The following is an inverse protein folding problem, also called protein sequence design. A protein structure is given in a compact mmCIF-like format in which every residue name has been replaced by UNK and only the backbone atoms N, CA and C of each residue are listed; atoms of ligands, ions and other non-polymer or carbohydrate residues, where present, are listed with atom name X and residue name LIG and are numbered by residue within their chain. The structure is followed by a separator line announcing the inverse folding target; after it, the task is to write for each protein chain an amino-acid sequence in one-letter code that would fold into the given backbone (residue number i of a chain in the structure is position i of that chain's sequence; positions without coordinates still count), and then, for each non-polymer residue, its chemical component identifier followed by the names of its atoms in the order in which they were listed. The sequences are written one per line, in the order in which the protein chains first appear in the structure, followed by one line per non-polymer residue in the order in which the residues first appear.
data_IF_618009463120
#
_entry.id   IF_618009463120
#
_cell.length_a   1.000
_cell.length_b   1.000
_cell.length_c   1.000
_cell.angle_alpha   90.00
_cell.angle_beta   90.00
_cell.angle_gamma   90.00
#
_symmetry.space_group_name_H-M   'P 1'
#
loop_
_entity.id
_entity.type
_entity.pdbx_description
1 polymer ?
#
# COMPACT_ATOMS: atom_id res chain seq x y z
N UNK A 1 -2.56 25.14 20.67
CA UNK A 1 -2.97 24.34 19.93
C UNK A 1 -2.58 23.82 18.65
N UNK A 2 -2.39 22.18 18.02
CA UNK A 2 -1.30 21.84 17.01
C UNK A 2 -2.14 22.43 16.34
N UNK A 3 -1.44 22.71 15.32
CA UNK A 3 -1.59 23.58 13.67
C UNK A 3 -2.22 22.70 12.94
N UNK A 4 -3.14 23.42 12.13
CA UNK A 4 -3.71 22.41 10.82
C UNK A 4 -2.49 21.70 9.97
N UNK A 5 -1.71 22.32 9.74
CA UNK A 5 -0.68 21.25 9.22
C UNK A 5 -0.29 20.14 9.40
N UNK A 6 0.05 20.49 10.94
CA UNK A 6 0.06 18.99 11.97
C UNK A 6 -0.64 18.15 11.97
N UNK A 7 -2.08 18.75 11.99
CA UNK A 7 -2.99 17.46 12.32
C UNK A 7 -3.45 16.66 10.85
N UNK A 8 -3.45 17.53 9.59
CA UNK A 8 -2.94 16.67 8.67
C UNK A 8 -1.96 16.18 7.96
N UNK A 9 -0.58 16.57 8.59
CA UNK A 9 0.62 15.59 8.66
C UNK A 9 1.23 16.58 7.07
N UNK A 10 0.70 17.93 6.71
CA UNK A 10 1.23 18.12 5.52
C UNK A 10 2.64 18.45 5.24
N UNK A 11 3.26 18.01 4.13
CA UNK A 11 4.71 18.32 3.69
C UNK A 11 5.03 19.66 4.08
N UNK A 12 6.62 19.79 4.35
CA UNK A 12 6.83 20.85 4.64
C UNK A 12 7.48 21.48 3.56
N UNK A 13 7.29 23.10 3.89
CA UNK A 13 7.08 24.19 2.50
C UNK A 13 5.34 23.99 1.79
N UNK A 14 4.10 23.73 2.49
CA UNK A 14 3.24 23.92 1.94
C UNK A 14 2.06 24.61 3.25
N UNK A 15 1.52 25.58 2.97
CA UNK A 15 0.40 26.32 3.54
C UNK A 15 -0.92 26.06 2.86
N UNK A 16 -1.97 26.26 3.80
CA UNK A 16 -3.25 26.91 3.56
C UNK A 16 -3.07 28.44 3.14
N UNK A 17 -4.41 28.50 1.89
CA UNK A 17 -4.40 29.55 1.71
C UNK A 17 -5.91 29.61 1.48
N UNK A 18 -6.77 28.68 1.68
CA UNK A 18 -8.11 28.80 1.12
C UNK A 18 -9.07 27.73 1.76
N UNK A 19 -10.14 27.78 2.25
CA UNK A 19 -10.49 26.39 2.66
C UNK A 19 -12.06 26.62 1.99
N UNK A 20 -12.60 25.42 1.47
CA UNK A 20 -14.20 25.87 1.29
C UNK A 20 -14.82 24.32 1.89
N UNK A 21 -16.19 24.69 2.74
CA UNK A 21 -16.84 23.66 3.31
C UNK A 21 -17.90 23.62 2.36
N UNK A 22 -18.45 22.30 2.24
CA UNK A 22 -19.81 22.54 1.20
C UNK A 22 -20.82 20.86 1.50
N UNK A 23 -21.57 20.79 0.88
CA UNK A 23 -22.50 19.26 1.54
C UNK A 23 -21.59 18.33 1.62
N UNK A 24 -21.17 18.38 0.24
CA UNK A 24 -19.68 17.02 -0.43
C UNK A 24 -18.60 16.72 0.28
N UNK A 25 -18.20 18.14 1.17
CA UNK A 25 -16.99 17.59 1.70
C UNK A 25 -16.06 18.78 1.89
N UNK A 26 -15.17 18.66 2.55
CA UNK A 26 -14.09 20.03 2.82
C UNK A 26 -12.94 19.97 1.45
N UNK A 27 -12.73 20.67 1.44
CA UNK A 27 -11.71 21.60 0.02
C UNK A 27 -10.65 22.80 0.90
N UNK A 28 -9.14 21.76 1.04
CA UNK A 28 -8.57 22.66 1.40
C UNK A 28 -7.28 23.56 0.04
N UNK A 29 -7.44 24.36 0.02
CA UNK A 29 -6.10 24.81 -1.13
C UNK A 29 -4.88 25.18 -0.62
N UNK A 30 -3.68 24.40 -0.92
CA UNK A 30 -2.60 24.45 -0.66
C UNK A 30 -1.70 24.93 -1.41
N UNK A 31 -0.91 26.19 -1.11
CA UNK A 31 0.49 26.98 -1.86
C UNK A 31 1.41 26.06 -1.34
N UNK A 32 2.62 26.56 -2.04
CA UNK A 32 4.26 26.31 -1.86
C UNK A 32 4.51 27.24 -1.05
N UNK A 33 5.21 27.14 0.03
CA UNK A 33 6.19 28.56 0.74
C UNK A 33 7.30 28.77 0.06
N UNK A 34 7.71 27.64 -0.61
CA UNK A 34 8.93 27.72 -1.26
C UNK A 34 9.29 28.61 -2.05
N UNK A 35 10.35 29.45 -2.40
CA UNK A 35 10.89 30.14 -3.45
C UNK A 35 11.76 29.39 -4.99
N UNK A 36 11.56 28.23 -4.03
CA UNK A 36 12.90 27.47 -5.25
C UNK A 36 12.54 25.72 -5.00
N UNK A 37 13.04 24.79 -5.94
CA UNK A 37 13.25 23.77 -5.92
C UNK A 37 14.67 23.03 -6.77
N UNK A 38 14.96 21.87 -6.09
CA UNK A 38 16.45 20.93 -6.46
C UNK A 38 15.53 20.02 -7.64
N UNK A 39 16.64 20.40 -8.59
CA UNK A 39 15.96 19.20 -10.43
C UNK A 39 16.64 18.32 -9.57
N UNK A 40 15.59 17.05 -9.46
CA UNK A 40 15.43 15.83 -8.75
C UNK A 40 16.74 14.64 -9.56
N UNK A 41 17.46 14.82 -10.76
CA UNK A 41 18.39 14.14 -11.51
C UNK A 41 19.47 15.10 -11.08
N UNK A 42 20.39 16.44 -11.58
CA UNK A 42 21.46 16.81 -11.19
C UNK A 42 21.46 17.87 -9.99
N UNK A 43 20.52 17.65 -8.89
CA UNK A 43 20.51 18.65 -7.78
C UNK A 43 20.54 20.02 -7.65
N UNK A 44 20.73 20.85 -9.12
CA UNK A 44 20.60 22.07 -9.21
C UNK A 44 19.35 22.79 -8.89
N UNK A 45 19.48 23.64 -8.37
CA UNK A 45 18.38 25.13 -7.66
C UNK A 45 17.62 25.53 -8.37
N UNK A 46 16.98 25.95 -8.62
CA UNK A 46 16.17 26.78 -10.00
C UNK A 46 15.01 27.44 -9.04
N UNK A 47 14.76 28.79 -9.52
CA UNK A 47 14.10 29.27 -9.19
C UNK A 47 13.09 29.92 -10.34
N UNK A 48 13.37 29.34 -11.53
CA UNK A 48 12.50 29.97 -12.78
C UNK A 48 11.43 28.61 -12.87
N UNK A 49 10.02 29.20 -12.49
CA UNK A 49 8.81 28.40 -12.79
C UNK A 49 8.45 28.12 -14.08
N UNK A 50 7.72 27.25 -14.56
CA UNK A 50 7.49 27.05 -16.04
C UNK A 50 6.30 27.23 -15.80
N UNK A 51 5.61 26.27 -15.14
CA UNK A 51 3.73 26.20 -15.28
C UNK A 51 3.23 25.98 -13.15
N UNK A 52 2.35 26.54 -12.97
CA UNK A 52 1.63 25.66 -12.03
C UNK A 52 0.72 25.50 -12.49
N UNK A 53 0.73 23.54 -12.07
CA UNK A 53 -0.86 22.85 -11.68
C UNK A 53 -1.75 22.57 -10.62
N UNK A 54 -2.69 21.95 -10.43
CA UNK A 54 -3.66 21.81 -9.50
C UNK A 54 -3.21 20.30 -9.44
N UNK A 55 -2.94 19.79 -8.42
CA UNK A 55 -3.39 18.49 -8.06
C UNK A 55 -4.29 18.18 -7.13
N UNK A 56 -5.27 17.26 -7.09
CA UNK A 56 -6.49 17.21 -5.98
C UNK A 56 -5.95 15.74 -5.68
N UNK A 57 -5.87 15.66 -3.98
CA UNK A 57 -5.41 14.65 -3.43
C UNK A 57 -6.21 14.31 -2.27
N UNK A 58 -6.78 13.19 -2.20
CA UNK A 58 -7.80 13.18 -0.95
C UNK A 58 -7.27 12.83 0.17
N UNK A 59 -7.24 13.24 0.98
CA UNK A 59 -6.92 12.44 2.61
C UNK A 59 -7.69 12.25 3.48
N UNK A 60 -7.54 11.74 4.61
CA UNK A 60 -8.21 11.41 5.80
C UNK A 60 -9.24 12.29 5.68
N UNK A 61 -10.72 11.38 6.05
CA UNK A 61 -11.99 12.83 6.02
C UNK A 61 -11.65 12.51 7.73
N UNK A 62 -12.69 14.11 7.07
CA UNK A 62 -12.40 15.32 8.55
C UNK A 62 -14.25 15.26 9.30
N UNK A 63 -14.34 14.88 10.05
CA UNK A 63 -15.08 14.75 10.99
C UNK A 63 -16.86 14.03 10.23
N UNK A 64 -16.01 12.86 9.80
CA UNK A 64 -16.92 11.70 8.98
C UNK A 64 -16.88 12.90 7.63
N UNK A 65 -16.63 13.60 7.20
CA UNK A 65 -16.89 14.22 5.60
C UNK A 65 -15.42 13.84 4.68
N UNK A 66 -15.35 13.87 3.31
CA UNK A 66 -14.40 13.62 2.38
C UNK A 66 -13.46 14.75 2.39
N UNK A 67 -12.48 14.76 2.71
CA UNK A 67 -11.11 15.75 2.79
C UNK A 67 -10.64 16.09 1.43
N UNK A 68 -10.79 16.83 0.66
CA UNK A 68 -9.86 17.13 -0.12
C UNK A 68 -8.11 18.06 -0.02
N UNK A 69 -7.33 17.76 -0.25
CA UNK A 69 -6.35 18.67 -0.44
C UNK A 69 -5.88 18.86 -2.38
N UNK A 70 -5.84 20.32 -2.41
CA UNK A 70 -5.60 20.89 -3.78
C UNK A 70 -4.13 21.38 -3.08
N UNK A 71 -3.24 20.77 -4.55
CA UNK A 71 -2.32 21.33 -3.88
C UNK A 71 -1.65 22.47 -5.46
N UNK A 72 -1.00 23.23 -5.30
CA UNK A 72 -1.03 24.00 -6.03
C UNK A 72 0.86 23.73 -6.68
N UNK A 73 0.95 22.56 -7.26
CA UNK A 73 2.34 21.89 -8.32
C UNK A 73 3.23 23.25 -8.59
N UNK A 74 3.77 23.41 -8.25
CA UNK A 74 5.11 24.37 -9.60
C UNK A 74 5.51 23.48 -10.33
N UNK A 75 5.91 23.49 -11.71
CA UNK A 75 7.04 23.12 -12.34
C UNK A 75 8.24 23.81 -12.65
N UNK A 76 9.50 23.16 -12.83
CA UNK A 76 10.57 24.58 -12.61
C UNK A 76 11.13 24.18 -13.97
N UNK A 77 12.06 25.24 -14.31
CA UNK A 77 12.97 24.82 -15.31
C UNK A 77 14.26 24.16 -14.81
N UNK A 78 14.71 22.85 -15.01
CA UNK A 78 16.48 23.44 -14.67
C UNK A 78 17.46 23.81 -15.46
N UNK A 79 17.96 24.90 -15.13
CA UNK A 79 18.95 25.93 -15.80
C UNK A 79 20.36 24.61 -15.74
N UNK A 80 20.68 23.92 -15.47
CA UNK A 80 21.87 22.88 -16.00
C UNK A 80 21.66 22.39 -17.32
N UNK A 81 22.70 23.08 -18.15
CA UNK A 81 22.75 22.54 -20.08
C UNK A 81 23.05 21.16 -20.19
N UNK A 82 24.16 20.60 -19.03
CA UNK A 82 24.20 19.02 -19.14
C UNK A 82 23.12 17.88 -18.58
N UNK A 83 21.85 18.70 -18.20
CA UNK A 83 21.10 17.71 -17.44
C UNK A 83 20.23 17.62 -18.37
N UNK A 84 20.04 16.27 -18.62
CA UNK A 84 18.90 15.68 -19.56
C UNK A 84 17.46 15.98 -19.31
N UNK A 85 17.09 16.32 -17.80
CA UNK A 85 15.67 16.80 -17.29
C UNK A 85 15.31 18.25 -17.36
N UNK A 86 14.96 19.19 -18.35
CA UNK A 86 15.11 20.30 -18.82
C UNK A 86 13.75 20.78 -17.57
N UNK A 87 12.71 20.04 -16.94
CA UNK A 87 11.45 20.57 -16.32
C UNK A 87 10.99 19.28 -15.34
N UNK A 88 10.91 19.91 -14.31
CA UNK A 88 10.85 19.18 -13.02
C UNK A 88 9.77 19.43 -12.59
N UNK A 89 8.85 18.96 -11.47
CA UNK A 89 7.69 19.37 -10.83
C UNK A 89 8.32 19.57 -9.13
N UNK A 90 7.85 20.12 -8.08
CA UNK A 90 7.77 19.76 -7.09
C UNK A 90 7.19 18.32 -6.32
N UNK A 91 8.17 18.26 -5.60
CA UNK A 91 7.59 16.86 -5.07
C UNK A 91 6.69 17.00 -3.96
N UNK A 92 5.49 15.82 -3.53
CA UNK A 92 5.48 15.77 -2.29
C UNK A 92 5.98 14.67 -1.97
N UNK A 93 6.61 13.72 -1.81
CA UNK A 93 7.10 12.74 -1.14
C UNK A 93 7.24 13.13 0.28
N UNK A 94 7.30 12.34 1.00
CA UNK A 94 6.08 10.99 1.16
C UNK A 94 4.74 10.84 1.17
N UNK A 95 4.30 12.26 1.46
CA UNK A 95 2.82 12.36 1.59
C UNK A 95 2.12 11.83 0.70
N UNK A 96 2.64 12.12 -1.03
CA UNK A 96 1.72 11.84 -1.97
C UNK A 96 2.86 11.09 -2.74
N UNK A 97 2.88 10.08 -3.53
CA UNK A 97 4.08 9.63 -5.03
C UNK A 97 3.51 10.13 -6.18
N UNK A 98 3.89 9.94 -7.09
CA UNK A 98 3.97 10.73 -8.17
C UNK A 98 2.55 10.03 -8.64
N UNK A 99 1.83 11.02 -9.55
CA UNK A 99 0.63 10.82 -10.21
C UNK A 99 -0.83 10.17 -8.93
N UNK A 100 -0.08 9.66 -7.56
CA UNK A 100 -1.06 9.44 -7.11
C UNK A 100 -2.23 10.15 -6.89
N UNK A 101 -3.42 9.71 -6.16
CA UNK A 101 -4.80 10.79 -6.17
C UNK A 101 -5.26 10.46 -4.59
N UNK A 102 -4.20 10.03 -3.88
CA UNK A 102 -4.63 10.03 -2.64
C UNK A 102 -3.27 10.01 -1.67
N UNK A 103 -3.62 10.69 -0.36
CA UNK A 103 -2.39 10.76 0.38
C UNK A 103 -1.68 9.47 0.98
N UNK A 104 -0.38 8.82 1.29
CA UNK A 104 -0.06 7.81 1.62
C UNK A 104 -0.51 7.29 3.09
N UNK A 105 -1.26 8.41 4.15
CA UNK A 105 -2.01 7.92 5.08
C UNK A 105 -3.61 7.34 4.86
N UNK A 106 -4.40 8.01 3.79
CA UNK A 106 -5.08 7.21 3.14
C UNK A 106 -4.98 6.26 2.81
N UNK A 107 -3.85 5.54 1.76
CA UNK A 107 -3.79 4.56 0.83
C UNK A 107 -3.80 3.35 2.15
N UNK A 108 -3.16 3.53 3.46
CA UNK A 108 -2.76 2.66 4.53
C UNK A 108 -3.92 2.23 5.38
N UNK A 109 -4.95 3.29 5.26
CA UNK A 109 -6.44 3.00 5.66
C UNK A 109 -7.02 2.23 5.30
N UNK A 110 -7.08 2.64 3.79
CA UNK A 110 -7.65 1.61 2.59
C UNK A 110 -7.89 -0.08 2.29
N UNK A 111 -5.90 0.20 2.68
CA UNK A 111 -4.99 -1.00 2.43
C UNK A 111 -5.71 -2.11 3.85
N UNK A 112 -5.92 -1.51 4.84
CA UNK A 112 -6.26 -1.92 6.22
C UNK A 112 -8.05 -2.31 6.11
N UNK A 113 -9.07 -1.43 5.53
CA UNK A 113 -10.18 -1.98 5.38
C UNK A 113 -9.96 -2.66 4.11
N UNK A 114 -9.28 -3.28 3.41
CA UNK A 114 -9.48 -4.28 1.99
C UNK A 114 -8.93 -5.46 2.65
N UNK A 115 -8.10 -5.23 3.62
CA UNK A 115 -7.64 -6.89 5.03
C UNK A 115 -8.74 -7.51 5.81
N UNK A 116 -9.40 -6.25 6.01
CA UNK A 116 -10.62 -6.71 6.81
C UNK A 116 -12.05 -6.63 6.80
N UNK A 117 -12.27 -6.36 5.13
CA UNK A 117 -13.44 -6.24 5.06
C UNK A 117 -13.59 -6.86 3.57
N UNK A 118 -12.29 -6.90 2.98
CA UNK A 118 -12.32 -7.05 1.37
C UNK A 118 -12.96 -6.09 0.55
N UNK A 119 -13.66 -5.77 -0.54
CA UNK A 119 -13.74 -4.96 -1.35
C UNK A 119 -15.36 -4.37 -1.08
N UNK A 120 -15.77 -5.22 -1.61
CA UNK A 120 -17.36 -4.84 -1.43
C UNK A 120 -17.87 -4.07 0.18
N UNK A 121 -17.71 -4.81 1.46
CA UNK A 121 -17.58 -4.39 2.66
C UNK A 121 -17.17 -3.01 2.94
N UNK A 122 -15.55 -3.65 2.70
CA UNK A 122 -14.74 -2.51 2.55
C UNK A 122 -15.24 -0.92 2.18
N UNK A 123 -15.70 -0.89 0.86
CA UNK A 123 -16.27 0.06 0.49
C UNK A 123 -16.94 0.83 1.40
N UNK A 124 -18.28 -0.18 1.32
CA UNK A 124 -19.70 0.58 2.32
C UNK A 124 -18.96 1.20 3.66
N UNK A 125 -18.17 0.12 4.55
CA UNK A 125 -17.16 0.67 5.76
C UNK A 125 -16.88 2.24 5.11
N UNK A 126 -15.52 2.17 4.27
CA UNK A 126 -15.16 3.40 3.93
C UNK A 126 -15.98 4.69 3.56
N UNK A 127 -16.54 4.54 2.84
CA UNK A 127 -17.80 5.25 2.21
C UNK A 127 -18.50 5.86 3.48
N UNK A 128 -19.41 5.04 4.63
CA UNK A 128 -19.49 5.20 6.00
C UNK A 128 -18.82 6.33 6.58
N UNK A 129 -17.59 6.20 5.98
CA UNK A 129 -16.56 7.35 7.07
C UNK A 129 -15.61 8.04 6.40
N UNK A 130 -16.74 8.90 5.20
CA UNK A 130 -15.94 10.01 4.59
C UNK A 130 -14.94 9.68 3.64
N UNK A 131 -14.81 8.76 3.24
CA UNK A 131 -13.93 7.89 1.94
C UNK A 131 -14.36 7.54 1.17
N UNK A 132 -13.44 8.45 -0.08
CA UNK A 132 -14.36 7.88 -1.36
C UNK A 132 -13.26 6.79 -2.11
N UNK A 133 -13.81 6.13 -2.39
CA UNK A 133 -12.92 4.65 -3.05
C UNK A 133 -14.03 3.56 -3.72
N UNK A 134 -13.44 2.59 -4.44
CA UNK A 134 -14.09 1.53 -4.83
C UNK A 134 -13.45 0.22 -4.54
N UNK A 135 -14.42 -0.97 -4.22
CA UNK A 135 -14.17 -2.16 -3.92
C UNK A 135 -12.91 -2.65 -4.82
N UNK A 136 -12.71 -2.33 -6.08
CA UNK A 136 -11.29 -2.74 -6.64
C UNK A 136 -9.64 -2.16 -6.27
N UNK A 137 -10.63 -1.09 -5.86
CA UNK A 137 -8.98 0.31 -5.56
C UNK A 137 -8.43 -0.60 -4.35
N UNK A 138 -9.85 -1.21 -2.86
CA UNK A 138 -9.07 -1.41 -1.92
C UNK A 138 -8.85 -3.11 -2.39
N UNK A 139 -8.93 -3.82 -2.82
CA UNK A 139 -8.75 -5.18 -3.63
C UNK A 139 -7.18 -4.96 -3.65
N UNK A 140 -6.94 -3.71 -4.77
CA UNK A 140 -5.86 -3.63 -5.48
C UNK A 140 -4.47 -3.43 -4.67
N UNK A 141 -5.03 -2.50 -3.28
CA UNK A 141 -4.21 -2.07 -2.55
C UNK A 141 -3.59 -3.30 -1.24
N UNK A 142 -4.37 -4.09 -1.25
CA UNK A 142 -3.81 -5.19 -0.56
C UNK A 142 -2.90 -5.95 -1.48
N UNK A 143 -3.21 -5.95 -2.97
CA UNK A 143 -2.68 -6.84 -3.79
C UNK A 143 -1.53 -6.44 -3.72
N UNK A 144 -1.04 -4.81 -3.89
CA UNK A 144 0.18 -4.09 -4.25
C UNK A 144 0.79 -4.12 -2.88
N UNK A 145 0.85 -4.33 -1.59
CA UNK A 145 1.20 -4.11 -0.30
C UNK A 145 2.28 -5.46 -0.63
N UNK A 146 3.56 -4.94 -0.08
CA UNK A 146 4.79 -5.93 0.00
C UNK A 146 3.93 -7.24 0.75
N UNK A 147 4.94 -8.34 0.34
CA UNK A 147 4.17 -9.18 0.98
C UNK A 147 5.28 -8.95 2.22
N UNK A 148 4.47 -9.75 3.61
CA UNK A 148 5.24 -9.70 4.47
C UNK A 148 5.85 -11.16 4.84
N UNK A 149 7.45 -10.97 4.63
CA UNK A 149 8.18 -11.96 4.77
C UNK A 149 8.28 -13.00 6.16
N UNK A 150 7.41 -13.64 6.05
CA UNK A 150 7.45 -14.27 7.90
C UNK A 150 8.35 -14.89 8.38
N UNK A 151 9.23 -15.37 9.17
CA UNK A 151 10.46 -15.88 9.75
C UNK A 151 10.42 -17.31 9.58
N UNK A 152 11.80 -17.39 9.45
CA UNK A 152 11.56 -19.13 8.59
C UNK A 152 11.44 -19.72 10.68
N UNK A 153 10.91 -21.07 10.73
CA UNK A 153 10.54 -21.31 11.52
C UNK A 153 11.03 -22.98 11.62
N UNK A 154 10.60 -23.88 12.73
CA UNK A 154 11.19 -25.31 12.50
C UNK A 154 9.93 -25.92 12.78
N UNK A 155 8.62 -25.56 13.04
CA UNK A 155 7.46 -25.98 13.08
C UNK A 155 6.12 -25.68 12.03
N UNK A 156 6.02 -26.54 11.14
CA UNK A 156 4.88 -26.73 9.56
C UNK A 156 3.97 -27.23 10.02
N UNK A 157 2.67 -26.53 9.83
CA UNK A 157 1.57 -27.14 9.94
C UNK A 157 1.12 -26.84 8.28
N UNK A 158 0.31 -28.18 7.90
CA UNK A 158 0.13 -28.60 6.36
C UNK A 158 -1.45 -28.92 6.42
N UNK A 159 -1.60 -28.19 5.76
CA UNK A 159 -3.47 -28.13 5.16
C UNK A 159 -4.02 -28.28 4.05
N UNK A 160 -5.05 -28.37 3.53
CA UNK A 160 -5.74 -28.96 1.87
C UNK A 160 -6.37 -26.75 2.32
N UNK A 161 -5.86 -26.15 1.07
CA UNK A 161 -6.69 -25.12 0.68
C UNK A 161 -7.37 -25.12 -0.39
N UNK A 162 -8.84 -24.77 -0.50
CA UNK A 162 -9.74 -24.52 -1.29
C UNK A 162 -9.55 -23.71 -2.19
N UNK A 163 -9.39 -23.30 -3.44
CA UNK A 163 -10.02 -21.91 -4.35
C UNK A 163 -11.19 -22.02 -4.08
N UNK A 164 -11.74 -22.99 -5.17
CA UNK A 164 -12.93 -22.67 -5.32
C UNK A 164 -13.70 -24.47 -5.10
N UNK A 165 -14.15 -24.58 -3.78
CA UNK A 165 -14.39 -26.23 -3.18
C UNK A 165 -15.26 -26.82 -4.37
N UNK A 166 -14.65 -28.20 -4.30
CA UNK A 166 -14.68 -29.03 -5.63
C UNK A 166 -14.16 -28.86 -6.89
N UNK A 167 -13.45 -27.90 -6.86
CA UNK A 167 -12.75 -27.84 -8.03
C UNK A 167 -11.16 -27.48 -8.06
N UNK A 168 -10.78 -26.63 -7.42
CA UNK A 168 -9.30 -26.09 -7.51
C UNK A 168 -8.65 -26.50 -5.98
N UNK A 169 -7.84 -26.83 -5.85
CA UNK A 169 -7.26 -26.94 -4.38
C UNK A 169 -5.88 -26.72 -4.19
N UNK A 170 -4.98 -27.02 -3.69
CA UNK A 170 -3.58 -26.76 -3.28
C UNK A 170 -3.05 -26.34 -1.75
N UNK A 171 -2.45 -26.57 -1.50
CA UNK A 171 -1.55 -27.10 -0.18
C UNK A 171 -1.44 -25.57 0.91
N UNK A 172 -1.81 -24.99 1.87
CA UNK A 172 -1.17 -24.27 2.52
C UNK A 172 -0.29 -24.67 3.72
N UNK A 173 0.88 -23.93 3.90
CA UNK A 173 1.95 -24.13 4.61
C UNK A 173 1.68 -23.06 5.99
N UNK A 174 1.29 -23.47 7.12
CA UNK A 174 1.58 -22.49 8.38
C UNK A 174 2.30 -22.34 9.05
N UNK A 175 3.27 -21.40 9.77
CA UNK A 175 4.13 -21.54 10.85
C UNK A 175 3.24 -21.60 12.06
N UNK A 176 3.70 -23.11 12.58
CA UNK A 176 2.77 -23.49 13.93
C UNK A 176 2.98 -22.78 15.13
N UNK A 177 3.97 -22.13 14.91
CA UNK A 177 4.44 -21.16 16.39
C UNK A 177 4.11 -19.48 16.19
N UNK A 178 4.00 -19.20 14.95
CA UNK A 178 3.14 -18.00 14.93
C UNK A 178 1.70 -18.00 14.40
N UNK A 179 0.99 -19.18 14.13
CA UNK A 179 -0.30 -19.53 13.31
C UNK A 179 -0.34 -18.91 12.06
N UNK A 180 0.77 -18.46 11.23
CA UNK A 180 0.32 -17.43 10.33
C UNK A 180 0.67 -18.51 8.91
N UNK A 181 -0.15 -18.03 7.60
CA UNK A 181 0.58 -18.70 6.58
C UNK A 181 1.57 -18.36 5.79
N UNK A 182 2.42 -19.38 5.98
CA UNK A 182 3.82 -19.08 5.08
C UNK A 182 3.73 -19.03 4.07
N UNK A 183 3.27 -20.47 3.20
CA UNK A 183 2.97 -20.17 1.55
C UNK A 183 1.77 -20.48 1.08
N UNK A 184 1.10 -21.08 -0.11
CA UNK A 184 0.12 -21.27 -0.79
C UNK A 184 1.04 -21.65 -1.42
N UNK A 185 0.71 -22.75 -2.15
CA UNK A 185 1.40 -24.07 -3.07
C UNK A 185 -0.04 -24.51 -4.12
N UNK A 186 0.42 -24.32 -5.47
CA UNK A 186 -0.37 -24.64 -6.14
C UNK A 186 -0.39 -26.28 -6.38
N UNK A 187 -1.82 -26.89 -6.06
CA UNK A 187 -2.31 -28.16 -6.24
C UNK A 187 -1.76 -29.08 -5.25
N UNK A 188 -2.27 -30.08 -5.73
CA UNK A 188 -2.12 -31.41 -4.53
C UNK A 188 -1.07 -32.38 -5.15
N UNK A 189 0.01 -31.73 -4.88
CA UNK A 189 1.40 -32.80 -5.83
C UNK A 189 2.53 -33.11 -4.51
N UNK A 190 2.65 -33.90 -4.06
CA UNK A 190 3.85 -34.33 -3.19
C UNK A 190 5.28 -33.77 -4.09
N UNK A 191 5.37 -33.62 -5.35
CA UNK A 191 6.80 -33.50 -6.23
C UNK A 191 6.45 -31.71 -5.48
N UNK A 192 5.44 -30.87 -5.39
CA UNK A 192 5.87 -29.46 -5.37
C UNK A 192 5.89 -29.38 -3.56
N UNK A 193 5.03 -30.44 -2.91
CA UNK A 193 5.87 -29.64 -1.55
C UNK A 193 7.06 -30.60 -1.34
N UNK A 194 7.77 -31.54 -1.63
CA UNK A 194 8.93 -31.90 -1.48
C UNK A 194 10.16 -31.05 -2.38
N UNK A 195 9.86 -30.55 -3.52
CA UNK A 195 10.45 -29.18 -3.81
C UNK A 195 10.77 -27.71 -2.93
N UNK A 196 9.62 -27.51 -2.22
CA UNK A 196 9.40 -26.49 -1.18
C UNK A 196 10.26 -27.20 -0.25
N UNK A 197 9.81 -28.06 0.52
CA UNK A 197 10.64 -28.49 2.09
C UNK A 197 12.45 -28.61 1.64
N UNK A 198 13.06 -28.88 0.11
CA UNK A 198 14.11 -29.03 0.20
C UNK A 198 14.92 -27.36 0.05
N UNK A 199 13.99 -26.70 0.11
CA UNK A 199 14.36 -24.85 0.40
C UNK A 199 14.46 -24.42 1.89
N UNK A 200 14.23 -25.37 2.75
CA UNK A 200 13.83 -25.52 3.97
C UNK A 200 14.27 -26.35 4.96
N UNK A 201 15.80 -26.66 4.93
CA UNK A 201 16.15 -27.65 5.74
C UNK A 201 16.13 -27.56 7.34
N UNK A 202 15.69 -26.38 7.69
CA UNK A 202 15.82 -25.75 9.24
C UNK A 202 14.48 -26.55 9.24
N UNK A 203 13.29 -27.26 8.89
CA UNK A 203 12.13 -27.68 9.43
C UNK A 203 12.17 -28.78 9.96
N UNK A 204 12.05 -29.31 11.19
CA UNK A 204 11.87 -30.59 12.39
C UNK A 204 10.77 -30.98 12.33
N UNK A 205 9.57 -30.34 12.41
CA UNK A 205 8.03 -30.76 12.97
C UNK A 205 7.21 -30.50 11.67
N UNK A 206 6.56 -31.52 11.62
CA UNK A 206 5.39 -31.12 10.56
C UNK A 206 4.18 -32.07 10.86
N UNK A 207 2.81 -31.15 11.50
CA UNK A 207 1.89 -31.26 11.49
C UNK A 207 1.04 -31.55 10.25
N UNK A 208 0.54 -32.27 9.85
CA UNK A 208 -0.53 -32.42 8.97
C UNK A 208 -1.75 -33.36 8.91
N UNK A 209 -2.62 -33.37 8.30
CA UNK A 209 -3.87 -34.51 8.17
C UNK A 209 -3.33 -35.53 7.84
N UNK A 210 -4.02 -37.01 8.31
CA UNK A 210 -4.15 -38.07 8.18
C UNK A 210 -4.61 -38.55 6.87
N UNK A 211 -5.20 -37.68 5.70
CA UNK A 211 -6.07 -37.86 4.75
C UNK A 211 -5.23 -37.84 3.24
N UNK A 212 -5.23 -38.59 2.22
CA UNK A 212 -4.74 -38.28 1.14
C UNK A 212 -3.42 -38.26 1.16
N UNK A 213 -2.72 -37.56 0.24
CA UNK A 213 -1.25 -37.33 -0.41
C UNK A 213 -0.57 -36.61 1.12
N UNK A 214 -1.21 -35.56 1.77
CA UNK A 214 -0.40 -35.31 3.27
C UNK A 214 -0.13 -36.27 4.17
N UNK A 215 -0.87 -37.55 4.08
CA UNK A 215 -0.18 -38.66 4.86
C UNK A 215 1.35 -39.40 4.54
N UNK A 216 1.61 -39.15 3.48
CA UNK A 216 2.81 -39.20 2.93
C UNK A 216 3.90 -38.55 3.37
N UNK A 217 3.37 -37.38 4.05
CA UNK A 217 5.04 -35.84 4.25
C UNK A 217 5.20 -36.40 5.84
N UNK A 218 6.12 -36.17 5.59
CA UNK A 218 7.11 -36.68 6.71
C UNK A 218 8.25 -35.18 7.08
N UNK A 219 9.07 -34.71 8.12
CA UNK A 219 9.86 -33.55 8.01
C UNK A 219 11.15 -34.00 6.82
N UNK A 220 11.65 -33.34 6.49
CA UNK A 220 12.59 -33.54 6.00
C UNK A 220 13.53 -34.32 7.18
N UNK A 221 14.39 -35.41 6.75
CA UNK A 221 15.46 -36.74 7.33
C UNK A 221 16.66 -35.59 6.93
N UNK A 222 17.29 -34.98 8.01
CA UNK A 222 18.47 -34.46 8.09
C UNK A 222 19.45 -35.18 7.74
#
# INVERSE_FOLDING_TARGET
MPSLKTLLQLPCGWQSSRQVVSPDGITIHLRATRKTALCPECLKRSRSVHSCRRRRIQHLPCSGRTLWLIFAIRHWYCRNPSCSRKIFAESLAPFSGPQQQSSALLQNLQHQLGLIAGGEAGRRAAVASGMQTSPDTLLRRVVQAPEQTESRTRHVGIDEWAWHRGHRYGTLIVNLDTHRPLVLLPGRELRTLAAWFKKYPEIQVVSRDRGGIYALVSAPVI
#
